data_IF_487846827512
#
_entry.id   IF_487846827512
#
_cell.length_a   1.000
_cell.length_b   1.000
_cell.length_c   1.000
_cell.angle_alpha   90.00
_cell.angle_beta   90.00
_cell.angle_gamma   90.00
#
_symmetry.space_group_name_H-M   'P 1'
#
loop_
_entity.id
_entity.type
_entity.pdbx_description
1 polymer ?
#
# COMPACT_ATOMS: atom_id res chain seq x y z
N UNK A 1 14.14 4.01 15.59
CA UNK A 1 13.04 2.92 14.76
C UNK A 1 12.87 1.72 15.35
N UNK A 2 12.41 1.63 15.91
CA UNK A 2 12.26 0.25 16.03
C UNK A 2 11.98 -0.98 14.64
N UNK A 3 12.85 -2.09 14.28
CA UNK A 3 13.13 -3.12 13.43
C UNK A 3 11.46 -3.97 13.52
N UNK A 4 11.09 -4.06 12.23
CA UNK A 4 10.60 -5.21 11.91
C UNK A 4 9.02 -4.63 12.02
N UNK A 5 8.09 -4.96 12.35
CA UNK A 5 6.74 -4.77 12.08
C UNK A 5 5.89 -3.69 12.94
N UNK A 6 5.77 -2.91 12.42
CA UNK A 6 5.41 -1.37 13.39
C UNK A 6 3.76 -1.27 12.98
N UNK A 7 3.29 -1.70 14.61
CA UNK A 7 1.99 -1.23 15.05
C UNK A 7 1.66 0.34 14.74
N UNK A 8 0.93 0.69 14.27
CA UNK A 8 0.35 2.27 13.74
C UNK A 8 -0.09 2.81 15.41
N UNK A 9 0.15 3.77 16.12
CA UNK A 9 -0.57 4.41 17.32
C UNK A 9 -0.82 5.81 17.64
N UNK A 10 0.18 6.19 16.03
CA UNK A 10 -0.16 7.65 15.43
C UNK A 10 -0.69 8.00 14.32
N UNK A 11 -1.11 8.79 14.22
CA UNK A 11 -1.73 9.31 12.60
C UNK A 11 -0.48 10.03 12.10
N UNK A 12 0.40 10.28 12.55
CA UNK A 12 1.82 10.44 11.43
C UNK A 12 2.96 10.22 12.71
N UNK A 13 3.81 9.74 11.81
CA UNK A 13 5.04 9.16 11.46
C UNK A 13 5.83 9.76 11.25
N UNK A 14 7.19 10.55 11.89
CA UNK A 14 8.28 11.26 10.57
C UNK A 14 9.39 10.19 10.52
N UNK A 15 9.24 10.13 9.53
CA UNK A 15 11.00 9.28 9.37
C UNK A 15 12.36 9.82 8.53
N UNK A 16 13.50 9.81 9.18
CA UNK A 16 14.48 10.64 8.76
C UNK A 16 15.27 9.60 7.66
N UNK A 17 16.19 10.19 6.54
CA UNK A 17 17.35 9.35 5.93
C UNK A 17 16.53 8.19 5.31
N UNK A 18 15.15 8.48 4.66
CA UNK A 18 13.93 7.22 3.84
C UNK A 18 14.43 7.40 2.35
N UNK A 19 15.57 6.84 1.41
CA UNK A 19 16.08 6.69 0.18
C UNK A 19 15.49 5.96 -0.72
N UNK A 20 14.90 4.69 -0.25
CA UNK A 20 14.53 3.74 -0.81
C UNK A 20 12.97 3.15 -0.07
N UNK A 21 12.13 2.73 -0.64
CA UNK A 21 10.51 1.82 0.04
C UNK A 21 10.17 1.03 -0.87
N UNK A 22 10.19 -0.08 -0.43
CA UNK A 22 9.56 -1.11 -1.20
C UNK A 22 8.12 -1.04 -0.34
N UNK A 23 7.23 -1.44 -1.59
CA UNK A 23 5.51 -1.46 -1.66
C UNK A 23 4.81 -2.64 -1.89
N UNK A 24 4.87 -4.10 -1.25
CA UNK A 24 3.70 -4.88 -2.03
C UNK A 24 2.35 -5.39 -1.80
N UNK A 25 1.60 -5.66 -2.15
CA UNK A 25 0.08 -5.95 -1.83
C UNK A 25 0.00 -7.66 -1.42
N UNK A 26 -0.95 -7.92 -0.71
CA UNK A 26 -1.87 -9.35 -0.92
C UNK A 26 -1.00 -10.65 -0.62
N UNK A 27 -0.47 -10.33 0.53
CA UNK A 27 0.76 -10.96 1.16
C UNK A 27 -0.06 -12.28 2.16
N UNK A 28 -0.97 -12.18 2.32
CA UNK A 28 -1.81 -13.35 3.06
C UNK A 28 -3.36 -13.98 2.82
N UNK A 29 -3.87 -12.81 1.96
CA UNK A 29 -5.79 -13.31 1.10
C UNK A 29 -6.05 -13.54 0.88
N UNK A 30 -5.09 -15.17 0.58
CA UNK A 30 -5.43 -16.51 -0.06
C UNK A 30 -4.73 -17.90 0.93
N UNK A 31 -4.50 -16.98 2.24
CA UNK A 31 -3.28 -17.81 3.31
C UNK A 31 -2.16 -17.65 3.28
N UNK A 32 -1.58 -17.31 4.23
CA UNK A 32 -0.38 -17.11 4.59
C UNK A 32 0.43 -18.27 4.49
N UNK A 33 1.19 -19.25 3.50
CA UNK A 33 1.67 -20.45 3.13
C UNK A 33 3.08 -20.36 2.63
N UNK A 34 3.06 -21.73 2.23
CA UNK A 34 4.96 -22.12 1.59
C UNK A 34 5.59 -20.79 0.20
N UNK A 35 4.39 -20.67 -0.59
CA UNK A 35 4.72 -20.16 -1.81
C UNK A 35 4.77 -18.25 -1.15
N UNK A 36 4.07 -17.94 -0.33
CA UNK A 36 3.57 -16.74 0.43
C UNK A 36 4.45 -15.99 1.12
N UNK A 37 5.00 -17.17 1.83
CA UNK A 37 6.45 -17.15 2.61
C UNK A 37 8.14 -16.87 1.53
N UNK A 38 7.74 -17.74 0.50
CA UNK A 38 8.81 -17.55 -0.36
C UNK A 38 8.56 -15.99 -1.13
N UNK A 39 7.76 -15.73 -1.75
CA UNK A 39 7.24 -14.57 -2.05
C UNK A 39 7.64 -13.39 -1.61
N UNK A 40 6.94 -13.12 -0.59
CA UNK A 40 7.26 -12.44 0.62
C UNK A 40 8.55 -12.33 1.60
N UNK A 41 9.26 -13.17 1.90
CA UNK A 41 10.42 -13.08 1.99
C UNK A 41 11.48 -12.51 0.94
N UNK A 42 11.30 -13.11 -0.26
CA UNK A 42 12.34 -12.25 -1.25
C UNK A 42 12.07 -10.81 -1.32
N UNK A 43 10.88 -10.65 -1.03
CA UNK A 43 10.58 -8.87 -1.31
C UNK A 43 11.23 -8.49 -0.15
N UNK A 44 11.20 -9.11 1.03
CA UNK A 44 11.77 -8.77 2.72
C UNK A 44 13.42 -8.25 2.66
N UNK A 45 14.02 -9.06 1.47
CA UNK A 45 15.30 -9.23 0.79
C UNK A 45 15.85 -7.74 -0.05
N UNK A 46 15.04 -7.46 -0.73
CA UNK A 46 15.42 -6.00 -1.49
C UNK A 46 16.02 -4.97 -0.75
N UNK A 47 16.62 -4.07 -0.92
CA UNK A 47 17.40 -3.18 -0.55
C UNK A 47 16.10 -2.11 -0.63
N UNK A 48 15.89 -1.62 0.65
CA UNK A 48 15.06 -0.70 0.88
C UNK A 48 15.33 -0.09 2.76
N UNK A 49 15.02 1.41 2.87
CA UNK A 49 14.69 1.38 4.08
C UNK A 49 13.47 1.66 5.16
N UNK A 50 12.55 1.25 4.19
CA UNK A 50 11.09 0.97 4.62
C UNK A 50 10.30 -0.10 4.00
N UNK A 51 9.69 -0.82 3.91
CA UNK A 51 8.89 -1.76 3.63
C UNK A 51 7.66 -1.12 3.75
N UNK A 52 6.58 -1.29 2.67
CA UNK A 52 4.94 -1.12 3.08
C UNK A 52 3.64 -2.09 2.78
N UNK A 53 3.48 -2.71 3.51
CA UNK A 53 2.16 -3.58 2.60
C UNK A 53 1.20 -3.30 2.29
N UNK A 54 0.51 -3.19 1.25
CA UNK A 54 -0.95 -2.39 0.29
C UNK A 54 -2.02 -3.30 1.00
N UNK A 55 -1.61 -3.48 1.98
CA UNK A 55 -3.44 -4.61 2.88
C UNK A 55 -3.17 -6.05 2.24
N UNK A 56 -4.52 -6.66 2.75
CA UNK A 56 -4.01 -7.97 2.80
C UNK A 56 -2.88 -8.87 3.08
N UNK A 57 -3.02 -8.61 4.36
CA UNK A 57 -2.09 -9.58 5.24
C UNK A 57 -2.45 -10.75 5.16
N UNK A 58 -3.98 -10.88 5.72
CA UNK A 58 -4.71 -12.61 6.27
C UNK A 58 -5.59 -12.78 5.18
N UNK A 59 -6.16 -14.01 5.46
CA UNK A 59 -7.15 -14.47 4.75
C UNK A 59 -8.54 -13.96 5.61
N UNK A 60 -8.14 -14.60 6.54
CA UNK A 60 -10.02 -13.66 7.49
C UNK A 60 -9.96 -12.67 8.30
N UNK A 61 -8.39 -12.18 8.24
CA UNK A 61 -8.33 -11.16 9.34
C UNK A 61 -8.46 -11.12 11.09
N UNK A 62 -8.09 -13.04 11.54
CA UNK A 62 -8.53 -13.27 12.33
C UNK A 62 -6.33 -12.55 13.50
N UNK A 63 -6.82 -12.48 14.24
CA UNK A 63 -5.51 -11.92 15.17
C UNK A 63 -4.22 -13.06 15.27
N UNK A 64 -4.47 -14.04 15.11
CA UNK A 64 -3.30 -15.26 14.86
C UNK A 64 -3.02 -15.14 13.15
N UNK A 65 -3.95 -14.98 12.47
CA UNK A 65 -3.39 -14.80 10.72
C UNK A 65 -2.14 -13.54 11.00
N UNK A 66 -2.85 -12.58 11.23
CA UNK A 66 -2.47 -10.80 11.24
C UNK A 66 -0.98 -11.21 11.88
N UNK A 67 -0.15 -12.07 13.12
CA UNK A 67 -0.15 -11.83 13.98
C UNK A 67 1.13 -12.99 12.95
N UNK A 68 1.33 -14.00 12.68
CA UNK A 68 1.75 -14.84 11.82
C UNK A 68 2.89 -14.19 10.62
N UNK A 69 2.09 -12.98 10.36
CA UNK A 69 2.49 -12.30 9.06
C UNK A 69 3.62 -11.21 9.51
N UNK A 70 3.18 -10.59 11.10
CA UNK A 70 4.00 -9.73 11.93
C UNK A 70 5.46 -10.32 12.17
N UNK A 71 5.08 -11.40 12.74
CA UNK A 71 6.23 -12.36 13.23
C UNK A 71 7.18 -12.62 12.10
N UNK A 72 6.52 -12.48 11.25
CA UNK A 72 7.21 -13.07 9.58
C UNK A 72 8.22 -12.06 9.49
N UNK A 73 7.55 -10.67 9.03
CA UNK A 73 8.66 -9.51 9.13
C UNK A 73 9.56 -9.58 10.13
N UNK A 74 9.41 -10.06 11.61
CA UNK A 74 10.15 -9.37 13.05
C UNK A 74 11.31 -10.46 12.18
N UNK A 75 11.62 -11.78 11.92
CA UNK A 75 12.24 -12.46 12.17
C UNK A 75 12.87 -12.44 10.29
N UNK A 76 12.29 -11.66 9.80
CA UNK A 76 13.12 -11.68 8.04
C UNK A 76 13.80 -9.70 7.77
N UNK A 77 13.70 -9.08 8.86
CA UNK A 77 14.13 -7.74 8.51
C UNK A 77 14.31 -6.78 9.61
N UNK A 78 15.31 -5.98 9.63
CA UNK A 78 15.99 -4.83 10.79
C UNK A 78 15.10 -3.86 10.03
N UNK A 79 14.58 -4.06 9.10
CA UNK A 79 13.67 -2.71 8.04
C UNK A 79 12.49 -2.24 8.94
N UNK A 80 11.72 -1.15 8.95
CA UNK A 80 10.87 -0.89 9.38
C UNK A 80 9.41 -1.65 8.44
N UNK A 81 8.38 -2.21 9.20
CA UNK A 81 7.87 -2.34 7.94
C UNK A 81 5.91 -1.85 8.24
N UNK A 82 5.47 -1.35 7.66
CA UNK A 82 4.08 -0.41 8.34
C UNK A 82 3.30 -1.61 7.06
N UNK A 83 1.63 -1.29 7.63
CA UNK A 83 0.83 -1.99 6.34
C UNK A 83 -0.38 -1.51 6.35
N UNK A 84 -1.23 -1.35 5.09
CA UNK A 84 -2.39 -0.85 5.10
C UNK A 84 -3.33 -1.43 5.30
N UNK A 85 -4.93 -1.51 5.79
CA UNK A 85 -5.69 -2.22 5.97
C UNK A 85 -6.38 -3.14 4.43
N UNK A 86 -6.56 -4.18 4.41
CA UNK A 86 -6.95 -4.61 3.08
C UNK A 86 -8.84 -4.83 3.78
N UNK A 87 -9.42 -6.00 2.58
CA UNK A 87 -10.41 -5.88 2.99
C UNK A 87 -10.71 -7.62 4.08
N UNK A 88 -9.49 -8.19 3.51
CA UNK A 88 -9.55 -9.22 4.56
C UNK A 88 -8.56 -9.25 5.37
N UNK A 89 -8.50 -8.07 5.76
CA UNK A 89 -7.42 -7.95 7.21
C UNK A 89 -8.92 -7.86 8.45
N UNK A 90 -10.45 -7.51 8.12
CA UNK A 90 -10.94 -7.28 9.25
C UNK A 90 -11.35 -8.32 9.75
N UNK A 91 -11.87 -8.50 11.45
CA UNK A 91 -11.96 -7.43 12.08
C UNK A 91 -10.50 -7.39 12.52
N UNK A 92 -9.63 -7.93 12.79
CA UNK A 92 -8.63 -8.20 13.54
C UNK A 92 -7.19 -6.54 12.95
N UNK A 93 -7.53 -6.16 12.27
CA UNK A 93 -6.33 -5.25 11.59
C UNK A 93 -6.14 -4.28 12.80
N UNK A 94 -7.08 -3.57 13.62
CA UNK A 94 -7.29 -2.42 14.67
C UNK A 94 -6.57 -2.87 15.69
N UNK A 95 -6.38 -3.98 16.28
CA UNK A 95 -6.18 -5.27 17.47
C UNK A 95 -4.51 -5.25 17.12
N UNK A 96 -4.19 -5.68 16.12
CA UNK A 96 -2.81 -6.13 15.76
C UNK A 96 -2.22 -4.48 15.00
N UNK A 97 -2.35 -4.27 14.27
CA UNK A 97 -1.59 -3.45 13.29
C UNK A 97 -1.89 -2.01 13.37
N UNK A 98 -3.06 -1.29 14.41
CA UNK A 98 -3.15 -0.08 14.96
C UNK A 98 -4.22 0.60 13.83
N UNK A 99 -3.76 2.25 14.06
CA UNK A 99 -4.30 3.03 13.21
C UNK A 99 -4.41 2.71 11.37
N UNK A 100 -5.42 2.46 10.63
CA UNK A 100 -5.42 1.95 9.56
C UNK A 100 -5.49 3.32 8.48
N UNK A 101 -5.58 4.49 9.27
CA UNK A 101 -5.47 5.82 8.38
C UNK A 101 -3.99 6.46 9.21
N UNK A 102 -3.00 6.73 8.31
CA UNK A 102 -2.06 7.53 8.97
C UNK A 102 -1.36 8.01 7.97
N UNK A 103 -0.02 9.08 7.75
CA UNK A 103 0.58 9.18 6.82
C UNK A 103 2.14 9.06 7.37
N UNK A 104 3.13 8.58 7.07
CA UNK A 104 4.42 8.54 6.78
C UNK A 104 5.58 10.04 6.37
N UNK A 105 5.58 10.87 7.37
CA UNK A 105 6.14 12.15 6.48
C UNK A 105 7.60 11.77 6.53
N UNK A 106 8.50 11.82 5.31
CA UNK A 106 9.61 11.96 4.53
C UNK A 106 9.91 13.43 4.69
N UNK A 107 11.35 13.20 4.42
CA UNK A 107 11.99 14.59 3.86
C UNK A 107 11.07 15.50 3.10
N UNK A 108 11.02 15.17 2.06
CA UNK A 108 10.03 15.80 1.09
C UNK A 108 8.98 15.27 0.13
N UNK A 109 8.22 13.87 0.94
CA UNK A 109 7.40 13.53 0.36
C UNK A 109 6.61 12.56 1.81
N UNK A 110 5.19 12.41 1.61
CA UNK A 110 4.36 11.99 2.62
C UNK A 110 3.79 11.03 1.73
N UNK A 111 3.55 9.69 2.68
CA UNK A 111 3.51 8.50 2.24
C UNK A 111 1.60 8.72 3.17
N UNK A 112 0.69 8.66 2.04
CA UNK A 112 -0.99 9.25 2.62
C UNK A 112 -1.37 7.85 2.53
N UNK A 113 -1.27 7.19 3.90
CA UNK A 113 -1.98 5.52 4.18
C UNK A 113 -3.65 6.14 4.02
N UNK A 114 -4.21 5.51 3.62
CA UNK A 114 -6.13 5.67 3.67
C UNK A 114 -6.31 4.00 3.93
N UNK A 115 -7.81 4.15 4.33
CA UNK A 115 -8.36 3.07 5.04
C UNK A 115 -9.84 2.91 3.98
N UNK A 116 -9.64 2.53 2.66
CA UNK A 116 -10.72 1.83 1.79
C UNK A 116 -11.24 0.48 1.59
N UNK A 117 -10.49 -0.58 3.13
CA UNK A 117 -10.84 -1.74 2.94
C UNK A 117 -12.42 -2.30 2.27
N UNK A 118 -13.41 -1.45 3.20
CA UNK A 118 -14.60 -1.57 2.40
C UNK A 118 -15.23 -1.04 1.04
N UNK A 119 -14.40 -0.75 0.11
CA UNK A 119 -14.18 -0.31 -1.13
C UNK A 119 -14.58 0.92 -1.35
N UNK A 120 -15.06 1.93 0.01
CA UNK A 120 -14.90 3.30 0.12
C UNK A 120 -13.97 3.74 1.17
N UNK A 121 -14.01 5.03 1.07
CA UNK A 121 -13.23 6.28 2.60
C UNK A 121 -14.37 6.40 2.80
N UNK A 122 -14.25 6.43 4.62
CA UNK A 122 -15.08 6.99 5.87
C UNK A 122 -15.10 8.55 5.69
N UNK A 123 -15.46 9.27 5.87
CA UNK A 123 -15.86 11.15 5.52
C UNK A 123 -14.49 11.65 6.46
N UNK A 124 -14.64 11.03 7.78
CA UNK A 124 -13.20 11.05 8.89
C UNK A 124 -12.42 10.70 8.18
N UNK A 125 -11.65 9.78 7.24
CA UNK A 125 -10.25 9.54 6.47
C UNK A 125 -9.82 10.78 5.33
N UNK A 126 -11.20 10.92 4.37
CA UNK A 126 -11.18 12.10 3.14
C UNK A 126 -10.91 13.73 4.06
N UNK A 127 -11.78 13.90 5.24
CA UNK A 127 -10.99 15.01 6.50
C UNK A 127 -9.62 15.15 6.68
N UNK A 128 -9.38 13.89 7.42
CA UNK A 128 -8.12 13.52 7.60
C UNK A 128 -6.90 13.97 6.48
N UNK A 129 -7.09 13.65 5.50
CA UNK A 129 -6.22 13.09 3.69
C UNK A 129 -6.51 15.02 3.98
N UNK A 130 -7.25 15.81 3.63
CA UNK A 130 -7.53 16.93 3.18
C UNK A 130 -6.06 18.03 4.05
N UNK A 131 -6.53 17.63 5.30
CA UNK A 131 -6.04 17.92 6.45
C UNK A 131 -4.14 18.27 6.30
N UNK A 132 -3.86 16.71 6.43
CA UNK A 132 -2.66 16.24 6.02
C UNK A 132 -1.73 17.08 4.77
N UNK A 133 -2.91 17.37 3.14
CA UNK A 133 -2.15 18.18 2.00
C UNK A 133 -2.34 19.22 2.38
N UNK A 134 -2.79 19.91 3.50
CA UNK A 134 -2.84 21.40 4.12
C UNK A 134 -1.73 21.69 4.72
N UNK A 135 -1.52 20.83 5.68
CA UNK A 135 -0.11 20.87 6.35
C UNK A 135 0.94 21.04 6.14
N UNK A 136 1.36 19.71 5.33
CA UNK A 136 2.43 19.34 4.52
C UNK A 136 2.42 20.87 3.62
N UNK A 137 2.17 21.60 3.01
CA UNK A 137 2.42 22.32 2.07
C UNK A 137 3.64 22.53 1.62
N UNK A 138 3.57 22.63 0.62
CA UNK A 138 5.38 21.90 -0.25
C UNK A 138 5.82 21.13 -0.38
N UNK A 139 5.43 19.83 0.59
CA UNK A 139 5.91 18.53 0.04
C UNK A 139 4.63 17.83 -1.02
N UNK A 140 5.41 16.39 -1.68
CA UNK A 140 4.53 15.90 -2.34
C UNK A 140 4.20 14.59 -1.85
N UNK A 141 2.98 14.22 -2.33
CA UNK A 141 2.28 13.38 -2.13
C UNK A 141 2.23 11.47 -2.74
N UNK A 142 2.55 10.71 -2.03
CA UNK A 142 2.19 9.28 -3.14
C UNK A 142 0.63 8.60 -1.65
N UNK A 143 -0.43 8.67 -2.55
CA UNK A 143 -1.64 7.96 -2.12
C UNK A 143 -1.54 6.98 -1.62
N UNK A 144 -1.83 6.25 -0.84
CA UNK A 144 -1.94 4.59 -0.66
C UNK A 144 -3.08 4.40 -0.29
N UNK A 145 -3.68 3.43 -0.85
CA UNK A 145 -5.04 2.70 -0.48
C UNK A 145 -5.08 1.32 -1.03
N UNK A 146 -5.77 0.28 -0.53
CA UNK A 146 -5.70 -0.71 -0.74
C UNK A 146 -6.77 -1.72 -2.04
N UNK A 147 -7.91 -1.27 -1.66
CA UNK A 147 -9.18 -1.44 -3.20
C UNK A 147 -9.18 -0.40 -4.37
N UNK A 148 -8.67 -0.99 -5.63
CA UNK A 148 -8.19 0.48 -6.68
C UNK A 148 -9.27 0.99 -7.27
N UNK A 149 -8.94 2.30 -7.28
CA UNK A 149 -10.38 3.05 -8.60
C UNK A 149 -10.65 2.00 -9.33
N UNK A 150 -12.01 2.74 -10.12
CA UNK A 150 -12.66 1.94 -11.21
C UNK A 150 -11.80 1.68 -12.42
N UNK A 151 -12.02 0.61 -12.56
CA UNK A 151 -11.65 -0.42 -13.98
C UNK A 151 -12.01 -0.69 -14.38
N UNK A 152 -12.06 -1.32 -16.07
CA UNK A 152 -13.29 -1.52 -17.13
C UNK A 152 -12.95 -3.08 -16.98
N UNK A 153 -11.87 -3.64 -16.90
CA UNK A 153 -11.99 -5.00 -17.17
C UNK A 153 -12.41 -5.80 -16.01
N UNK A 154 -12.68 -5.19 -14.77
CA UNK A 154 -12.65 -6.20 -13.38
C UNK A 154 -13.50 -4.97 -12.15
N UNK A 155 -14.24 -5.94 -12.18
CA UNK A 155 -15.91 -5.52 -11.13
C UNK A 155 -15.59 -5.13 -9.34
N UNK A 156 -14.50 -6.04 -8.94
CA UNK A 156 -13.70 -6.20 -7.40
C UNK A 156 -13.18 -4.69 -7.54
N UNK A 157 -13.86 -3.70 -7.58
CA UNK A 157 -12.97 -2.48 -7.41
C UNK A 157 -13.97 -1.11 -7.09
N UNK A 158 -13.15 -0.18 -6.13
CA UNK A 158 -13.97 1.02 -6.10
C UNK A 158 -15.03 1.55 -6.82
N UNK A 159 -16.47 2.10 -6.10
CA UNK A 159 -17.02 2.81 -7.13
C UNK A 159 -16.57 3.55 -7.56
N UNK A 160 -17.42 4.64 -8.47
CA UNK A 160 -17.02 5.26 -9.26
C UNK A 160 -17.69 6.98 -8.10
N UNK A 161 -18.10 6.81 -7.38
CA UNK A 161 -18.88 8.00 -6.35
C UNK A 161 -18.15 7.81 -5.28
N UNK A 162 -17.11 6.71 -4.67
CA UNK A 162 -15.79 6.90 -3.85
C UNK A 162 -15.22 7.60 -4.89
N UNK A 163 -14.38 6.82 -5.88
CA UNK A 163 -13.32 7.70 -6.62
C UNK A 163 -13.71 9.06 -6.23
N UNK A 164 -14.56 9.25 -7.27
CA UNK A 164 -15.47 10.99 -6.83
C UNK A 164 -14.76 11.54 -6.20
N UNK A 165 -15.57 11.26 -4.72
CA UNK A 165 -15.54 11.81 -3.59
C UNK A 165 -13.69 11.67 -3.27
N UNK A 166 -13.11 11.06 -3.67
CA UNK A 166 -11.32 11.31 -3.14
C UNK A 166 -11.18 12.11 -4.24
N UNK A 167 -11.35 12.40 -5.50
CA UNK A 167 -11.18 13.47 -6.25
C UNK A 167 -11.15 14.61 -6.42
N UNK A 168 -11.95 15.41 -5.00
CA UNK A 168 -12.60 16.11 -4.25
C UNK A 168 -11.81 16.43 -3.54
N UNK A 169 -10.80 15.68 -2.71
CA UNK A 169 -9.70 16.18 -1.77
C UNK A 169 -8.41 16.56 -2.46
N UNK A 170 -8.32 15.48 -3.54
CA UNK A 170 -6.70 15.56 -4.40
C UNK A 170 -6.98 16.51 -5.11
N UNK A 171 -8.18 16.94 -6.42
CA UNK A 171 -7.93 17.62 -7.18
C UNK A 171 -7.37 19.19 -7.41
N UNK A 172 -7.54 19.55 -6.16
CA UNK A 172 -6.82 21.38 -5.74
C UNK A 172 -5.23 21.06 -5.30
N UNK A 173 -4.66 19.75 -5.23
CA UNK A 173 -3.58 19.38 -4.77
C UNK A 173 -2.51 18.68 -5.76
N UNK A 174 -3.47 18.39 -7.04
CA UNK A 174 -3.01 17.29 -8.18
C UNK A 174 -1.47 17.49 -8.67
N UNK A 175 -1.16 18.43 -8.12
CA UNK A 175 0.46 18.57 -8.84
C UNK A 175 1.61 18.20 -7.99
N UNK A 176 1.04 18.46 -7.16
CA UNK A 176 1.61 17.59 -5.92
C UNK A 176 1.65 16.05 -5.51
N UNK A 177 0.51 15.44 -5.69
CA UNK A 177 0.69 14.02 -6.16
C UNK A 177 1.06 12.88 -7.25
N UNK A 178 2.58 12.53 -6.92
CA UNK A 178 3.00 11.80 -7.79
C UNK A 178 2.58 10.66 -7.93
N UNK A 179 2.02 10.02 -7.56
CA UNK A 179 1.09 8.67 -7.65
C UNK A 179 0.14 8.28 -6.64
N UNK A 180 -0.99 7.15 -6.99
CA UNK A 180 -1.72 6.45 -6.35
C UNK A 180 -1.15 4.74 -6.55
N UNK A 181 -0.76 4.48 -5.43
CA UNK A 181 -0.46 2.87 -4.97
C UNK A 181 -1.65 1.87 -3.90
N UNK A 182 -1.99 0.98 -5.00
CA UNK A 182 -2.71 0.06 -4.73
C UNK A 182 -2.73 -1.66 -4.57
N UNK A 183 -3.40 -2.39 -3.61
CA UNK A 183 -3.12 -3.72 -3.90
C UNK A 183 -4.62 -4.43 -4.32
N UNK A 184 -5.21 -5.56 -3.77
CA UNK A 184 -6.32 -5.81 -3.98
C UNK A 184 -6.42 -7.07 -5.54
N UNK A 185 -5.87 -6.87 -6.40
CA UNK A 185 -6.40 -7.55 -7.64
C UNK A 185 -5.04 -8.62 -8.10
N UNK A 186 -4.58 -9.25 -7.01
CA UNK A 186 -3.28 -9.79 -7.29
C UNK A 186 -2.51 -10.12 -8.60
N UNK A 187 -1.57 -9.27 -8.63
CA UNK A 187 -0.89 -9.07 -9.72
C UNK A 187 0.04 -7.49 -10.50
N UNK A 188 0.36 -7.11 -11.10
CA UNK A 188 0.75 -5.64 -11.42
C UNK A 188 -0.37 -4.86 -12.73
N UNK A 189 -0.32 -3.88 -12.35
CA UNK A 189 -0.89 -3.14 -13.55
C UNK A 189 -0.68 -1.97 -13.11
N UNK A 190 -0.30 -0.87 -14.28
CA UNK A 190 -0.05 0.79 -14.01
C UNK A 190 -1.06 1.03 -15.02
N UNK A 191 -1.15 2.17 -15.03
CA UNK A 191 -2.50 2.90 -15.65
C UNK A 191 -2.91 4.50 -15.29
N UNK A 192 -3.50 5.05 -16.12
CA UNK A 192 -3.51 6.93 -15.61
C UNK A 192 -5.33 6.93 -15.84
N UNK A 193 -5.79 7.41 -14.68
CA UNK A 193 -7.33 7.42 -14.39
C UNK A 193 -7.48 8.92 -14.14
N UNK A 194 -8.27 9.48 -14.73
CA UNK A 194 -8.18 11.36 -14.69
C UNK A 194 -7.49 11.88 -14.46
N UNK A 195 -6.18 11.58 -14.56
CA UNK A 195 -5.19 12.47 -14.54
C UNK A 195 -3.65 12.28 -13.45
N UNK A 196 -4.34 10.80 -12.90
CA UNK A 196 -3.95 10.46 -11.59
C UNK A 196 -2.73 9.14 -12.66
N UNK A 197 -1.62 9.37 -12.14
CA UNK A 197 -0.86 8.03 -12.06
C UNK A 197 -0.91 7.11 -11.26
N UNK A 198 -1.72 5.66 -11.62
CA UNK A 198 -1.79 5.02 -10.56
C UNK A 198 -1.13 3.21 -11.02
N UNK A 199 -0.70 2.60 -9.47
CA UNK A 199 -0.38 1.21 -9.88
C UNK A 199 -1.17 -0.03 -8.65
N UNK A 200 -1.24 -0.26 -9.16
CA UNK A 200 -1.36 -1.66 -8.13
C UNK A 200 -0.54 -2.97 -8.40
N UNK A 201 0.08 -3.11 -7.02
CA UNK A 201 1.16 -3.63 -6.83
C UNK A 201 0.55 -4.68 -5.56
N UNK A 202 0.27 -6.27 -6.28
CA UNK A 202 -0.73 -6.78 -5.00
C UNK A 202 -0.70 -8.35 -5.35
N UNK A 203 1.08 -8.42 -5.80
CA UNK A 203 1.54 -9.70 -6.03
C UNK A 203 2.82 -9.94 -4.90
N UNK A 204 1.99 -10.25 -3.59
CA UNK A 204 2.93 -10.49 -2.62
C UNK A 204 2.46 -12.10 -1.68
N UNK A 205 2.17 -12.79 -3.16
CA UNK A 205 1.71 -14.18 -2.85
C UNK A 205 0.74 -14.38 -2.89
N UNK A 206 -0.16 -13.82 -2.97
CA UNK A 206 -1.62 -14.28 -3.11
C UNK A 206 -1.61 -15.07 -4.27
N UNK A 207 -2.58 -16.25 -4.57
CA UNK A 207 -3.21 -16.69 -5.79
C UNK A 207 -3.47 -15.88 -6.82
N UNK A 208 -3.07 -15.82 -8.04
CA UNK A 208 -3.41 -14.96 -9.38
C UNK A 208 -4.78 -15.42 -9.77
N UNK A 209 -6.13 -15.07 -9.23
CA UNK A 209 -7.18 -15.15 -9.20
C UNK A 209 -8.26 -14.11 -10.15
N UNK A 210 -7.84 -12.79 -11.07
CA UNK A 210 -8.49 -12.20 -11.22
C UNK A 210 -8.05 -12.06 -12.60
N UNK A 211 -9.02 -11.39 -13.56
CA UNK A 211 -8.78 -11.41 -14.83
C UNK A 211 -7.94 -10.42 -14.86
N UNK A 212 -6.81 -10.29 -15.71
CA UNK A 212 -5.95 -8.66 -15.65
C UNK A 212 -5.91 -8.67 -17.79
N UNK A 213 -5.73 -7.33 -17.94
CA UNK A 213 -5.62 -7.14 -18.88
C UNK A 213 -4.85 -7.92 -20.09
N UNK A 214 -3.61 -8.05 -19.44
CA UNK A 214 -2.59 -8.87 -19.96
C UNK A 214 -2.18 -10.00 -19.32
N UNK A 215 -2.11 -11.15 -20.07
CA UNK A 215 -1.25 -12.45 -18.93
C UNK A 215 0.35 -11.74 -18.33
N UNK A 216 1.05 -11.14 -18.83
CA UNK A 216 2.24 -10.76 -18.17
C UNK A 216 2.27 -9.94 -16.86
N UNK A 217 0.72 -9.16 -16.82
CA UNK A 217 0.37 -8.61 -15.41
C UNK A 217 0.09 -9.84 -14.58
N UNK A 218 -0.11 -10.83 -14.56
CA UNK A 218 -0.60 -12.00 -13.44
C UNK A 218 1.24 -12.16 -12.90
N UNK A 219 1.78 -11.64 -12.21
CA UNK A 219 2.91 -11.83 -11.70
C UNK A 219 3.20 -11.47 -10.36
N UNK A 220 4.21 -12.29 -9.55
CA UNK A 220 4.31 -12.27 -8.29
C UNK A 220 5.68 -10.50 -8.36
N UNK A 221 5.12 -9.84 -7.59
CA UNK A 221 5.59 -8.54 -7.70
C UNK A 221 5.63 -7.54 -6.48
N UNK A 222 6.70 -6.46 -6.60
CA UNK A 222 6.82 -5.61 -5.86
C UNK A 222 6.75 -4.11 -5.99
N UNK A 223 6.45 -3.20 -5.94
CA UNK A 223 7.14 -1.93 -6.19
C UNK A 223 8.21 -1.21 -5.38
N UNK A 224 8.99 -0.61 -6.04
CA UNK A 224 10.27 0.05 -5.45
C UNK A 224 10.11 1.81 -5.63
N UNK A 225 9.69 2.37 -4.72
CA UNK A 225 10.21 3.88 -5.15
C UNK A 225 11.50 4.23 -4.35
N UNK A 226 12.21 5.26 -5.45
CA UNK A 226 13.21 6.21 -4.86
C UNK A 226 13.24 7.79 -5.06
N UNK A 227 13.69 7.88 -3.55
CA UNK A 227 13.23 9.16 -3.59
C UNK A 227 15.05 10.20 -4.14
N UNK A 228 14.74 11.11 -4.68
CA UNK A 228 15.91 11.88 -5.80
C UNK A 228 16.03 13.10 -4.98
N UNK A 229 17.53 13.77 -4.64
CA UNK A 229 17.74 15.00 -4.31
C UNK A 229 17.18 15.97 -4.90
N UNK A 230 16.80 15.90 -6.15
CA UNK A 230 15.74 17.00 -7.06
C UNK A 230 14.06 16.54 -6.19
N UNK A 231 13.83 15.97 -5.61
CA UNK A 231 12.26 15.84 -5.59
C UNK A 231 11.55 14.67 -6.06
N UNK A 232 12.39 13.89 -7.08
CA UNK A 232 11.20 13.65 -7.96
C UNK A 232 11.41 11.88 -7.53
N UNK A 233 10.41 11.13 -7.94
CA UNK A 233 10.75 9.61 -7.33
C UNK A 233 10.78 9.26 -8.67
N UNK A 234 11.67 7.92 -8.70
CA UNK A 234 11.84 6.86 -9.53
C UNK A 234 10.71 5.63 -8.98
N UNK A 235 9.92 5.09 -9.81
CA UNK A 235 9.27 4.02 -9.71
C UNK A 235 9.07 3.08 -10.52
N UNK A 236 9.95 1.55 -10.15
CA UNK A 236 10.13 0.79 -10.52
C UNK A 236 9.68 -0.36 -10.15
N UNK A 237 8.72 -1.28 -10.86
CA UNK A 237 8.13 -2.96 -10.70
C UNK A 237 9.08 -4.28 -10.38
N UNK A 238 9.45 -4.39 -9.28
CA UNK A 238 9.87 -5.84 -9.38
C UNK A 238 9.71 -6.77 -9.49
N UNK A 239 9.80 -7.83 -10.30
CA UNK A 239 9.13 -8.94 -10.65
C UNK A 239 9.95 -10.06 -9.37
N UNK A 240 9.07 -10.72 -8.78
CA UNK A 240 9.85 -11.71 -7.65
C UNK A 240 9.19 -13.12 -8.84
N UNK A 241 10.29 -13.52 -8.73
CA UNK A 241 11.06 -15.35 -9.09
C UNK A 241 10.25 -16.31 -7.83
N UNK A 242 9.89 -17.37 -8.13
CA UNK A 242 9.48 -18.87 -7.54
C UNK A 242 9.59 -20.12 -7.84
#
# INVERSE_FOLDING_TARGET
MKSGFQRNTNTETELKDVRQIVVVGDVGCTGFNDLSEQVFGDVLRHQADLFLIAGDLAQTGSTEQLAEVMEFCNTRTQKPVFALCGNHDLPGYAECCGLSTYVIVLERVVLACLDNSKGRFEPAGLAFLQHQLQKHDGKRFVVLFHVPPPLEFVRSVMKEDAWHQLRTVLDSHKSRIDCIICGHLHGYHEYHLDGYHIFITAGGGAAMIYQMPKEECKTFNALRLAFKDDGSIAIEMIPIQV
#
